data_IF_208453400677
#
_entry.id   IF_208453400677
#
_cell.length_a   1.000
_cell.length_b   1.000
_cell.length_c   1.000
_cell.angle_alpha   90.00
_cell.angle_beta   90.00
_cell.angle_gamma   90.00
#
_symmetry.space_group_name_H-M   'P 1'
#
loop_
_entity.id
_entity.type
_entity.pdbx_description
1 polymer ?
#
# COMPACT_ATOMS: atom_id res chain seq x y z
N UNK A 1 -4.13 -18.00 -8.85
CA UNK A 1 -3.29 -16.96 -8.47
C UNK A 1 -2.30 -17.31 -7.45
N UNK A 2 -2.43 -18.14 -6.12
CA UNK A 2 -1.63 -18.14 -5.13
C UNK A 2 -0.28 -19.43 -5.91
N UNK A 3 -1.21 -20.46 -6.94
CA UNK A 3 -0.39 -21.76 -7.56
C UNK A 3 0.34 -20.99 -8.31
N UNK A 4 -0.17 -19.70 -9.20
CA UNK A 4 0.84 -19.50 -10.17
C UNK A 4 2.00 -18.81 -10.03
N UNK A 5 2.35 -18.13 -8.80
CA UNK A 5 3.27 -17.26 -8.27
C UNK A 5 4.60 -18.65 -7.71
N UNK A 6 5.62 -17.97 -8.83
CA UNK A 6 6.51 -18.93 -9.29
C UNK A 6 7.53 -19.35 -8.11
N UNK A 7 7.71 -21.03 -7.54
CA UNK A 7 8.20 -21.78 -6.74
C UNK A 7 7.78 -21.79 -5.24
N UNK A 8 6.59 -21.54 -5.41
CA UNK A 8 5.16 -21.67 -3.87
C UNK A 8 5.93 -20.92 -2.86
N UNK A 9 5.18 -20.96 -1.71
CA UNK A 9 5.29 -20.36 -0.26
C UNK A 9 4.43 -19.05 -0.73
N UNK A 10 3.11 -18.49 -1.31
CA UNK A 10 2.28 -17.45 -1.79
C UNK A 10 1.73 -17.20 -0.91
N UNK A 11 1.13 -15.81 -0.19
CA UNK A 11 0.36 -15.41 0.23
C UNK A 11 -1.05 -15.04 -0.60
N UNK A 12 -1.99 -15.22 -0.45
CA UNK A 12 -2.86 -14.71 -0.80
C UNK A 12 -4.56 -14.27 0.41
N UNK A 13 -4.33 -12.82 -0.17
CA UNK A 13 -5.07 -12.22 0.40
C UNK A 13 -6.53 -11.74 -0.24
N UNK A 14 -7.89 -12.15 0.07
CA UNK A 14 -9.33 -11.96 -0.48
C UNK A 14 -9.86 -11.26 0.59
N UNK A 15 -10.27 -9.80 0.45
CA UNK A 15 -10.88 -8.94 0.69
C UNK A 15 -12.66 -9.16 0.19
N UNK A 16 -13.47 -9.73 0.53
CA UNK A 16 -14.38 -9.72 0.33
C UNK A 16 -15.61 -8.96 1.35
N UNK A 17 -15.93 -7.50 0.84
CA UNK A 17 -17.01 -7.16 1.74
C UNK A 17 -18.74 -6.71 1.71
N UNK A 18 -19.44 -6.55 1.95
CA UNK A 18 -20.86 -7.23 2.18
C UNK A 18 -21.43 -6.93 0.52
N UNK A 19 -20.48 -4.85 0.64
CA UNK A 19 -20.96 -4.71 -0.90
C UNK A 19 -19.52 -4.33 -1.63
N UNK A 20 -19.54 -4.10 -2.54
CA UNK A 20 -18.97 -3.52 -3.36
C UNK A 20 -18.01 -5.03 -4.14
N UNK A 21 -16.60 -4.59 -5.24
CA UNK A 21 -16.00 -5.41 -5.77
C UNK A 21 -15.34 -6.10 -5.11
N UNK A 22 -14.79 -7.00 -4.68
CA UNK A 22 -13.76 -8.18 -4.28
C UNK A 22 -12.40 -7.72 -4.95
N UNK A 23 -11.72 -7.94 -3.28
CA UNK A 23 -9.85 -7.33 -3.43
C UNK A 23 -9.39 -8.29 -3.37
N UNK A 24 -8.23 -8.92 -4.28
CA UNK A 24 -7.21 -9.46 -4.21
C UNK A 24 -6.06 -9.27 -3.97
N UNK A 25 -5.27 -9.66 -3.20
CA UNK A 25 -3.33 -9.10 -3.49
C UNK A 25 -2.82 -10.72 -3.37
N UNK A 26 -1.89 -10.69 -3.97
CA UNK A 26 -1.40 -12.22 -4.22
C UNK A 26 0.21 -11.69 -4.19
N UNK A 27 1.17 -12.77 -3.15
CA UNK A 27 2.79 -12.35 -3.81
C UNK A 27 3.33 -13.47 -3.09
N UNK A 28 4.56 -13.63 -2.66
CA UNK A 28 5.87 -14.28 -2.03
C UNK A 28 5.46 -14.11 -0.66
N UNK A 29 5.06 -15.57 -0.09
CA UNK A 29 5.43 -14.94 1.46
C UNK A 29 6.57 -14.79 2.06
N UNK A 30 6.38 -13.31 3.03
CA UNK A 30 8.06 -12.67 3.53
C UNK A 30 7.76 -11.34 2.73
N UNK A 31 7.75 -11.32 1.26
CA UNK A 31 8.22 -9.85 1.05
C UNK A 31 6.42 -8.92 1.15
N UNK A 32 5.29 -9.91 0.53
CA UNK A 32 4.21 -9.23 0.74
C UNK A 32 3.45 -8.94 2.29
N UNK A 33 4.05 -10.03 3.09
CA UNK A 33 3.65 -9.58 4.57
C UNK A 33 4.76 -8.37 5.47
N UNK A 34 5.80 -8.09 4.84
CA UNK A 34 6.51 -6.75 5.30
C UNK A 34 6.02 -5.84 4.66
N UNK A 35 6.22 -6.04 3.31
CA UNK A 35 5.18 -4.82 2.91
C UNK A 35 4.03 -4.07 3.82
N UNK A 36 3.20 -5.14 3.65
CA UNK A 36 2.24 -5.17 4.48
C UNK A 36 1.80 -4.58 6.04
N UNK A 37 2.56 -5.19 6.54
CA UNK A 37 2.92 -5.05 7.89
C UNK A 37 3.42 -3.05 8.27
N UNK A 38 4.49 -3.06 7.13
CA UNK A 38 4.72 -1.67 6.74
C UNK A 38 3.94 -0.19 6.70
N UNK A 39 3.06 -0.82 5.88
CA UNK A 39 1.93 0.30 5.11
C UNK A 39 0.30 0.21 6.41
N UNK A 40 0.65 -0.90 6.99
CA UNK A 40 -0.40 -0.93 8.55
C UNK A 40 0.44 0.16 8.80
N UNK A 41 1.29 -0.13 9.55
CA UNK A 41 2.06 1.07 10.49
C UNK A 41 2.19 2.60 10.09
N UNK A 42 2.26 2.83 9.06
CA UNK A 42 1.86 3.94 8.50
C UNK A 42 0.78 4.70 8.50
N UNK A 43 -0.73 3.41 7.60
CA UNK A 43 -1.88 4.18 8.30
C UNK A 43 -2.40 4.82 9.73
N UNK A 44 -1.81 3.35 10.95
CA UNK A 44 -2.09 3.76 12.07
C UNK A 44 -1.40 5.34 12.58
N UNK A 45 -0.21 4.94 12.29
CA UNK A 45 0.60 6.39 12.79
C UNK A 45 0.24 7.77 12.11
N UNK A 46 -0.95 7.65 10.55
CA UNK A 46 -1.11 8.47 10.02
C UNK A 46 -0.38 9.24 9.55
N UNK A 47 0.82 8.36 9.15
CA UNK A 47 1.99 9.13 8.08
C UNK A 47 1.11 8.76 6.73
N UNK A 48 0.21 8.50 6.01
CA UNK A 48 -0.65 8.42 5.01
C UNK A 48 -2.07 8.41 5.47
N UNK A 49 -2.70 9.25 3.98
CA UNK A 49 -4.12 9.65 4.18
C UNK A 49 -4.67 8.11 3.29
N UNK A 50 -5.89 7.68 3.90
CA UNK A 50 -6.96 6.68 3.60
C UNK A 50 -7.22 7.50 1.67
N UNK A 51 -7.20 8.25 1.47
CA UNK A 51 -7.19 8.61 0.11
C UNK A 51 -6.26 8.30 -0.92
N UNK A 52 -5.13 7.91 -0.19
CA UNK A 52 -3.94 8.43 -1.24
C UNK A 52 -3.66 6.91 -2.05
N UNK A 53 -4.37 5.61 -1.34
CA UNK A 53 -4.83 4.38 -1.98
C UNK A 53 -5.63 4.35 -3.55
N UNK A 54 -6.50 4.87 -3.22
CA UNK A 54 -7.78 5.42 -4.39
C UNK A 54 -7.18 6.12 -5.04
N UNK A 55 -6.64 7.53 -4.94
CA UNK A 55 -5.54 8.60 -5.79
C UNK A 55 -4.76 7.44 -7.03
N UNK A 56 -4.15 6.46 -5.91
CA UNK A 56 -2.65 5.52 -7.10
C UNK A 56 -3.48 4.48 -7.63
N UNK A 57 -4.65 3.92 -6.89
CA UNK A 57 -5.61 3.10 -7.97
C UNK A 57 -5.93 3.71 -9.66
N UNK A 58 -7.00 4.77 -9.14
CA UNK A 58 -7.20 5.61 -10.32
C UNK A 58 -5.97 6.28 -11.47
N UNK A 59 -5.14 6.73 -10.67
CA UNK A 59 -4.07 6.48 -11.75
C UNK A 59 -3.64 5.89 -12.33
N UNK A 60 -3.12 4.58 -11.78
CA UNK A 60 -3.43 3.03 -12.51
C UNK A 60 -4.47 2.78 -13.94
N UNK A 61 -5.55 3.23 -13.12
CA UNK A 61 -6.83 2.50 -14.41
C UNK A 61 -6.63 3.58 -15.33
N UNK A 62 -6.29 5.27 -15.18
CA UNK A 62 -6.25 6.16 -16.19
C UNK A 62 -5.53 5.95 -17.57
N UNK A 63 -4.44 5.15 -17.06
CA UNK A 63 -2.74 5.37 -17.42
C UNK A 63 -3.19 3.93 -17.95
N UNK A 64 -3.38 2.72 -17.66
CA UNK A 64 -3.61 1.53 -18.27
C UNK A 64 -4.39 1.85 -19.70
N UNK A 65 -5.71 2.65 -19.63
CA UNK A 65 -6.87 2.68 -21.29
C UNK A 65 -5.15 3.72 -22.05
N UNK A 66 -4.48 4.67 -21.25
CA UNK A 66 -3.78 5.67 -22.73
C UNK A 66 -2.13 4.76 -23.17
N UNK A 67 -1.86 3.54 -22.49
CA UNK A 67 -1.10 2.69 -23.02
C UNK A 67 0.60 3.47 -22.40
N UNK A 68 0.74 4.38 -21.67
CA UNK A 68 1.66 4.93 -20.65
C UNK A 68 2.95 3.97 -20.50
N UNK A 69 4.14 4.87 -20.63
CA UNK A 69 5.22 4.14 -19.83
C UNK A 69 5.08 3.80 -18.53
N UNK A 70 5.61 2.37 -18.11
CA UNK A 70 5.72 2.58 -16.46
C UNK A 70 6.50 3.75 -15.61
N UNK A 71 7.59 3.87 -16.02
CA UNK A 71 8.49 4.97 -15.24
C UNK A 71 7.84 6.01 -15.37
N UNK A 72 6.44 6.54 -16.41
CA UNK A 72 5.60 8.26 -16.44
C UNK A 72 4.90 7.86 -15.53
N UNK A 73 4.06 6.73 -15.39
CA UNK A 73 3.01 6.20 -14.17
C UNK A 73 4.10 6.34 -12.82
N UNK A 74 4.83 5.89 -12.74
CA UNK A 74 5.86 5.33 -11.62
C UNK A 74 6.26 6.88 -10.96
N UNK A 75 6.84 7.61 -11.87
CA UNK A 75 6.64 9.15 -11.58
C UNK A 75 5.85 9.93 -11.11
N UNK A 76 4.36 10.23 -11.65
CA UNK A 76 3.10 10.61 -11.26
C UNK A 76 2.50 9.88 -9.81
N UNK A 77 2.74 8.63 -9.61
CA UNK A 77 2.53 7.93 -8.64
C UNK A 77 3.42 8.31 -6.82
N UNK A 78 4.41 9.03 -7.46
CA UNK A 78 5.32 9.51 -6.45
C UNK A 78 5.12 11.20 -6.50
N UNK A 79 4.76 11.60 -7.43
CA UNK A 79 4.17 13.51 -7.31
C UNK A 79 2.94 13.53 -6.63
N UNK A 80 2.04 11.88 -6.77
CA UNK A 80 0.50 12.03 -6.14
C UNK A 80 1.17 12.21 -3.91
N UNK A 81 1.54 11.14 -3.65
CA UNK A 81 2.38 10.41 -2.66
C UNK A 81 3.42 12.06 -2.24
N UNK A 82 4.35 12.47 -2.96
CA UNK A 82 4.86 14.14 -2.23
C UNK A 82 3.93 14.98 -1.97
N UNK A 83 2.90 15.12 -2.80
CA UNK A 83 2.31 16.16 -2.37
C UNK A 83 0.96 15.71 -1.17
N UNK A 84 1.11 14.67 -0.39
CA UNK A 84 -0.56 14.58 0.34
C UNK A 84 -0.04 14.95 1.71
N UNK A 85 -0.30 14.97 2.47
CA UNK A 85 -0.47 15.49 3.96
C UNK A 85 -0.49 13.94 4.85
N UNK A 86 0.48 13.94 6.01
CA UNK A 86 0.06 13.10 7.23
C UNK A 86 -1.53 13.34 7.34
N UNK A 87 -2.33 11.88 7.92
CA UNK A 87 -3.50 12.41 7.66
C UNK A 87 -4.31 13.22 8.82
N UNK A 88 -4.84 14.10 8.27
CA UNK A 88 -5.50 15.11 9.45
C UNK A 88 -4.70 15.79 10.31
N UNK A 89 -3.77 16.41 9.45
CA UNK A 89 -2.52 17.26 9.88
C UNK A 89 -2.21 18.26 8.38
N UNK A 90 -1.99 19.25 8.89
CA UNK A 90 -1.19 20.19 7.71
C UNK A 90 0.55 19.64 7.45
N UNK A 91 0.96 18.56 7.74
CA UNK A 91 2.60 18.22 7.67
C UNK A 91 2.82 17.36 6.33
N UNK A 92 3.42 17.96 6.19
CA UNK A 92 4.28 16.94 4.98
C UNK A 92 4.65 15.26 5.38
N UNK A 93 4.22 14.81 4.17
CA UNK A 93 5.26 13.04 4.45
C UNK A 93 6.18 13.36 4.52
N UNK A 94 6.83 12.46 5.97
CA UNK A 94 8.04 12.70 5.74
C UNK A 94 8.77 11.93 4.58
N UNK A 95 10.23 12.16 4.45
CA UNK A 95 10.75 11.56 3.49
C UNK A 95 11.60 10.22 3.49
N UNK A 96 11.33 9.61 4.71
CA UNK A 96 11.26 7.69 4.88
C UNK A 96 10.35 7.20 3.87
N UNK A 97 8.91 7.78 4.24
CA UNK A 97 7.74 7.23 3.88
C UNK A 97 8.32 7.54 1.96
N UNK A 98 8.70 8.96 1.86
CA UNK A 98 8.60 8.81 0.34
C UNK A 98 9.37 7.99 -0.11
N UNK A 99 10.75 7.34 -0.09
CA UNK A 99 11.70 6.84 0.05
C UNK A 99 11.39 5.59 0.13
N UNK A 100 10.58 5.05 0.92
CA UNK A 100 9.96 3.04 0.96
C UNK A 100 8.88 3.35 -0.18
N UNK A 101 8.35 4.29 -0.70
CA UNK A 101 7.30 4.07 -2.20
C UNK A 101 7.94 4.24 -3.13
N UNK A 102 9.10 4.86 -3.29
CA UNK A 102 9.71 4.74 -4.48
C UNK A 102 11.05 3.49 -4.60
N UNK A 103 10.82 3.22 -3.51
CA UNK A 103 11.36 1.44 -3.55
C UNK A 103 10.59 0.29 -3.89
N UNK A 104 9.19 0.53 -3.37
CA UNK A 104 7.95 -0.53 -3.67
C UNK A 104 7.53 -0.37 -5.35
N UNK A 105 7.75 1.19 -5.82
CA UNK A 105 7.60 1.37 -7.12
C UNK A 105 8.09 0.58 -8.08
N UNK A 106 9.60 0.82 -8.07
CA UNK A 106 10.73 -0.23 -8.69
C UNK A 106 10.38 -1.66 -8.63
N UNK A 107 9.63 -2.48 -7.61
CA UNK A 107 9.44 -3.78 -7.40
C UNK A 107 8.55 -4.18 -7.75
N UNK A 108 7.25 -3.31 -7.32
CA UNK A 108 5.76 -3.68 -7.68
C UNK A 108 4.81 -3.11 -8.33
N UNK A 109 4.16 -3.50 -9.04
CA UNK A 109 2.98 -2.93 -9.92
C UNK A 109 2.55 -1.73 -9.51
N UNK A 110 2.22 -0.98 -9.69
CA UNK A 110 1.39 0.50 -9.29
C UNK A 110 -0.38 -0.32 -8.93
N UNK A 111 -0.70 -1.01 -9.33
CA UNK A 111 -1.85 -1.41 -8.94
C UNK A 111 -1.82 -2.42 -8.00
N UNK A 112 -0.82 -3.40 -7.96
CA UNK A 112 -1.22 -4.18 -6.58
C UNK A 112 -0.67 -3.41 -5.54
N UNK A 113 0.20 -2.06 -5.71
CA UNK A 113 0.57 -1.62 -4.64
C UNK A 113 -0.55 -0.97 -4.32
N UNK A 114 -1.40 -0.62 -4.66
CA UNK A 114 -2.80 0.55 -4.41
C UNK A 114 -3.68 -0.30 -3.63
N UNK A 115 -3.63 -1.67 -4.19
CA UNK A 115 -4.67 -2.57 -3.61
C UNK A 115 -4.05 -3.35 -2.23
N UNK A 116 -2.65 -3.41 -1.87
CA UNK A 116 -1.91 -3.69 -1.03
C UNK A 116 -2.19 -2.04 0.32
N UNK A 117 -2.23 -1.05 -0.27
CA UNK A 117 -2.66 -0.44 0.71
C UNK A 117 -3.91 -0.60 1.29
N UNK A 118 -4.75 -0.02 0.75
CA UNK A 118 -6.44 -0.75 0.52
C UNK A 118 -6.75 -1.67 1.60
N UNK A 119 -6.15 -3.02 1.41
CA UNK A 119 -6.10 -4.20 2.52
C UNK A 119 -5.43 -3.91 3.67
N UNK A 120 -4.00 -2.57 4.06
CA UNK A 120 -3.87 -2.58 4.96
C UNK A 120 -4.47 -1.81 5.54
N UNK A 121 -5.58 -0.57 5.12
CA UNK A 121 -6.11 0.26 5.81
C UNK A 121 -6.92 -0.38 6.84
N UNK A 122 -7.51 -1.55 6.14
CA UNK A 122 -8.83 -2.24 6.54
C UNK A 122 -7.83 -3.15 7.82
N UNK A 123 -6.60 -3.51 7.59
CA UNK A 123 -6.48 -4.07 8.68
C UNK A 123 -5.87 -3.02 9.93
N UNK A 124 -5.73 -2.11 9.64
CA UNK A 124 -5.20 -1.38 10.56
C UNK A 124 -6.27 -0.79 11.24
N UNK A 125 -7.63 -0.84 10.85
CA UNK A 125 -8.86 -0.05 11.30
C UNK A 125 -9.62 -1.68 12.06
N UNK A 126 -9.14 -2.51 11.68
CA UNK A 126 -9.35 -4.16 12.56
C UNK A 126 -8.45 -3.82 14.07
N UNK A 127 -7.19 -3.68 13.69
CA UNK A 127 -6.27 -3.44 14.71
C UNK A 127 -6.78 -2.59 15.53
N UNK A 128 -7.35 -1.61 15.40
CA UNK A 128 -7.63 -0.35 16.04
C UNK A 128 -8.59 -0.61 17.15
N UNK A 129 -9.68 -1.09 16.36
CA UNK A 129 -10.93 -2.01 17.13
C UNK A 129 -10.88 -2.58 17.62
N UNK A 130 -9.93 -3.49 17.69
CA UNK A 130 -9.41 -4.56 19.02
C UNK A 130 -7.97 -4.68 19.72
N UNK A 131 -8.04 -2.86 20.00
CA UNK A 131 -7.29 -2.50 21.31
C UNK A 131 -5.78 -2.83 20.64
N UNK A 132 -5.09 -3.52 19.76
CA UNK A 132 -3.93 -3.66 19.76
C UNK A 132 -3.10 -2.72 19.68
N UNK A 133 -1.99 -2.99 20.25
CA UNK A 133 -1.32 -1.53 20.70
C UNK A 133 -0.13 -1.50 19.45
N UNK A 134 -0.16 -0.44 18.84
CA UNK A 134 1.20 -0.09 18.05
C UNK A 134 2.52 -0.68 18.35
N UNK A 135 3.24 -1.19 17.68
CA UNK A 135 4.62 -2.09 18.29
C UNK A 135 5.29 -0.69 18.49
N UNK A 136 5.82 -0.93 19.61
CA UNK A 136 6.93 0.24 20.20
C UNK A 136 8.38 -0.11 19.63
N UNK A 137 8.85 0.95 18.42
CA UNK A 137 9.95 0.48 17.88
C UNK A 137 10.83 -0.07 18.71
N UNK A 138 11.19 -1.28 18.62
CA UNK A 138 12.66 -1.87 19.10
C UNK A 138 13.90 -0.76 18.37
N UNK A 139 14.47 0.12 18.62
CA UNK A 139 15.67 0.45 17.83
C UNK A 139 16.56 -1.00 17.45
N UNK A 140 16.24 -1.58 16.38
CA UNK A 140 17.35 -2.05 16.11
C UNK A 140 18.46 -1.85 16.05
N UNK A 141 19.87 -1.61 17.37
CA UNK A 141 20.80 -1.45 17.33
C UNK A 141 21.68 -2.38 16.78
#
# INVERSE_FOLDING_TARGET
KGKDIKGKNALVIVLSKRSGADREIAGKWGPLNIRLQKMIKLHRKKAISKGTAYELQKLNRDFAEANISIEVVNKEALRIIKRKRESGSDKKIGDYVIKQFEEWLKKVPLYDLAQEMIVANIFATAQDMAGVKLPVEKEEI
#
